data_IF_774818765362
#
_entry.id   IF_774818765362
#
_cell.length_a   1.000
_cell.length_b   1.000
_cell.length_c   1.000
_cell.angle_alpha   90.00
_cell.angle_beta   90.00
_cell.angle_gamma   90.00
#
_symmetry.space_group_name_H-M   'P 1'
#
loop_
_entity.id
_entity.type
_entity.pdbx_description
1 polymer ?
#
# COMPACT_ATOMS: atom_id res chain seq x y z
N UNK A 1 -11.62 3.46 -27.94
CA UNK A 1 -10.87 2.25 -28.30
C UNK A 1 -11.79 1.46 -26.59
N UNK A 2 -12.13 0.39 -26.35
CA UNK A 2 -12.78 -0.32 -25.74
C UNK A 2 -11.39 -1.29 -24.84
N UNK A 3 -11.50 -0.77 -24.10
CA UNK A 3 -10.32 -1.96 -23.07
C UNK A 3 -11.48 -2.85 -22.39
N UNK A 4 -11.64 -4.01 -22.96
CA UNK A 4 -11.58 -5.19 -22.34
C UNK A 4 -10.74 -5.61 -21.16
N UNK A 5 -11.39 -6.08 -20.18
CA UNK A 5 -10.24 -6.50 -19.07
C UNK A 5 -10.74 -7.59 -18.42
N UNK A 6 -9.33 -8.50 -19.32
CA UNK A 6 -9.41 -9.99 -19.08
C UNK A 6 -8.74 -10.22 -17.63
N UNK A 7 -9.66 -10.71 -17.10
CA UNK A 7 -9.46 -10.96 -15.30
C UNK A 7 -8.43 -12.05 -15.18
N UNK A 8 -8.35 -12.82 -16.08
CA UNK A 8 -7.01 -14.24 -15.70
C UNK A 8 -5.62 -13.45 -16.33
N UNK A 9 -5.84 -12.83 -17.51
CA UNK A 9 -4.12 -12.21 -17.83
C UNK A 9 -4.20 -10.73 -16.67
N UNK A 10 -5.13 -10.12 -16.10
CA UNK A 10 -4.49 -9.17 -15.01
C UNK A 10 -4.19 -10.64 -13.71
N UNK A 11 -4.60 -11.36 -13.04
CA UNK A 11 -4.29 -12.45 -12.39
C UNK A 11 -3.22 -12.85 -12.02
N UNK A 12 -3.17 -13.19 -13.77
CA UNK A 12 -1.21 -14.08 -14.31
C UNK A 12 -0.18 -13.02 -13.87
N UNK A 13 -0.38 -11.73 -14.20
CA UNK A 13 0.55 -10.52 -14.41
C UNK A 13 1.01 -10.51 -13.05
N UNK A 14 -0.30 -9.85 -11.98
CA UNK A 14 -0.21 -9.91 -10.72
C UNK A 14 0.85 -11.26 -9.80
N UNK A 15 0.28 -12.45 -10.35
CA UNK A 15 1.28 -13.48 -9.61
C UNK A 15 2.54 -13.54 -10.18
N UNK A 16 2.83 -12.92 -11.67
CA UNK A 16 4.43 -13.50 -11.85
C UNK A 16 4.87 -12.36 -10.84
N UNK A 17 4.30 -10.81 -11.13
CA UNK A 17 5.46 -9.87 -10.21
C UNK A 17 5.62 -10.10 -9.16
N UNK A 18 4.58 -10.79 -8.28
CA UNK A 18 4.88 -11.42 -6.84
C UNK A 18 5.74 -12.86 -6.68
N UNK A 19 5.82 -13.62 -7.73
CA UNK A 19 6.77 -14.36 -8.03
C UNK A 19 8.10 -14.32 -8.04
N UNK A 20 8.49 -13.29 -9.18
CA UNK A 20 9.62 -12.51 -9.23
C UNK A 20 10.12 -11.87 -8.42
N UNK A 21 9.43 -11.21 -7.71
CA UNK A 21 10.00 -10.73 -6.29
C UNK A 21 10.11 -11.52 -4.70
N UNK A 22 9.11 -12.69 -5.00
CA UNK A 22 9.82 -13.52 -3.72
C UNK A 22 10.80 -13.75 -4.22
N UNK A 23 11.39 -14.29 -5.48
CA UNK A 23 12.96 -15.21 -5.88
C UNK A 23 13.88 -14.36 -5.91
N UNK A 24 13.50 -13.35 -5.99
CA UNK A 24 14.78 -11.84 -6.15
C UNK A 24 14.87 -11.99 -4.38
N UNK A 25 14.01 -11.80 -3.63
CA UNK A 25 14.05 -11.78 -2.34
C UNK A 25 14.55 -13.20 -1.31
N UNK A 26 14.50 -14.27 -1.92
CA UNK A 26 15.43 -15.51 -1.53
C UNK A 26 17.03 -15.47 -1.96
N UNK A 27 17.33 -14.50 -2.79
CA UNK A 27 18.72 -14.97 -2.51
C UNK A 27 19.30 -13.42 -1.77
N UNK A 28 18.78 -12.50 -1.07
CA UNK A 28 19.37 -11.40 0.28
C UNK A 28 19.47 -11.86 1.00
N UNK A 29 20.90 -11.45 1.58
CA UNK A 29 21.63 -11.41 2.92
C UNK A 29 20.79 -10.54 3.87
N UNK A 30 20.87 -10.61 5.03
CA UNK A 30 20.22 -9.75 6.29
C UNK A 30 20.84 -8.51 5.85
N UNK A 31 22.12 -8.44 4.66
CA UNK A 31 22.98 -6.73 5.33
C UNK A 31 22.20 -6.31 3.77
N UNK A 32 21.47 -6.90 3.07
CA UNK A 32 20.91 -6.67 0.88
C UNK A 32 19.18 -6.41 2.31
N UNK A 33 18.68 -6.69 2.78
CA UNK A 33 17.31 -6.12 3.86
C UNK A 33 17.62 -5.45 4.67
N UNK A 34 18.52 -4.79 5.38
CA UNK A 34 19.11 -3.87 5.92
C UNK A 34 19.43 -2.21 4.91
N UNK A 35 19.74 -2.58 3.81
CA UNK A 35 20.52 -1.58 2.90
C UNK A 35 19.13 -0.83 2.40
N UNK A 36 19.65 0.69 2.79
CA UNK A 36 18.47 1.71 2.67
C UNK A 36 17.80 2.10 1.09
N UNK A 37 16.75 2.05 1.31
CA UNK A 37 15.55 2.27 -0.01
C UNK A 37 15.79 4.21 -0.04
N UNK A 38 15.11 3.94 -1.56
CA UNK A 38 14.59 5.99 -1.89
C UNK A 38 13.41 6.43 -0.88
N UNK A 39 13.12 5.62 -0.03
CA UNK A 39 12.07 5.73 0.69
C UNK A 39 12.53 6.39 1.98
N UNK A 40 12.58 7.63 2.39
CA UNK A 40 13.44 8.22 3.78
C UNK A 40 13.38 7.34 4.66
N UNK A 41 14.20 6.91 5.48
CA UNK A 41 14.03 6.08 6.89
C UNK A 41 13.34 4.84 6.44
N UNK A 42 13.61 4.39 5.23
CA UNK A 42 12.76 3.03 4.68
C UNK A 42 13.89 2.03 4.84
N UNK A 43 14.55 0.74 4.52
CA UNK A 43 14.82 -0.66 4.05
C UNK A 43 14.45 -1.14 2.90
N UNK A 44 15.10 -1.77 2.46
CA UNK A 44 14.56 -2.93 1.40
C UNK A 44 13.72 -3.53 2.36
N UNK A 45 13.92 -4.04 3.64
CA UNK A 45 12.87 -5.06 4.46
C UNK A 45 11.70 -3.97 4.16
N UNK A 46 11.96 -2.80 5.02
CA UNK A 46 10.46 -1.64 4.62
C UNK A 46 9.50 -1.76 3.41
N UNK A 47 10.17 -2.08 2.28
CA UNK A 47 9.22 -2.17 0.94
C UNK A 47 8.45 -3.25 0.86
N UNK A 48 9.22 -4.24 1.59
CA UNK A 48 8.28 -5.78 1.13
C UNK A 48 7.19 -5.55 2.53
N UNK A 49 7.61 -4.68 3.36
CA UNK A 49 6.82 -5.33 4.88
C UNK A 49 5.52 -3.75 4.39
N UNK A 50 5.73 -2.35 4.07
CA UNK A 50 4.03 -2.09 3.64
C UNK A 50 3.42 -2.70 2.56
N UNK A 51 4.15 -3.12 1.66
CA UNK A 51 2.48 -4.27 0.83
C UNK A 51 2.29 -5.22 1.76
N UNK A 52 3.25 -5.89 2.51
CA UNK A 52 2.08 -7.12 3.56
C UNK A 52 1.09 -6.18 4.03
N UNK A 53 1.44 -5.01 4.61
CA UNK A 53 0.85 -4.13 5.36
C UNK A 53 -0.63 -3.76 4.67
N UNK A 54 -0.24 -3.29 3.15
CA UNK A 54 -1.63 -2.91 2.30
C UNK A 54 -2.52 -4.37 2.16
N UNK A 55 -1.64 -5.26 1.79
CA UNK A 55 -2.62 -7.05 1.99
C UNK A 55 -3.44 -7.24 2.85
N UNK A 56 -2.42 -7.06 4.10
CA UNK A 56 -3.60 -7.11 5.49
C UNK A 56 -4.78 -6.20 5.77
N UNK A 57 -4.65 -4.43 5.67
CA UNK A 57 -5.73 -4.19 5.51
C UNK A 57 -6.58 -4.47 4.49
N UNK A 58 -6.58 -4.36 3.06
CA UNK A 58 -7.43 -5.16 1.93
C UNK A 58 -8.31 -6.42 2.78
N UNK A 59 -7.88 -7.16 3.60
CA UNK A 59 -8.21 -8.37 3.70
C UNK A 59 -9.06 -7.91 5.00
N UNK A 60 -9.22 -6.60 5.59
CA UNK A 60 -9.90 -6.05 7.06
C UNK A 60 -9.27 -5.85 7.98
N UNK A 61 -7.67 -6.22 8.21
CA UNK A 61 -6.79 -6.23 9.26
C UNK A 61 -6.91 -5.19 9.70
N UNK A 62 -6.42 -5.09 11.69
CA UNK A 62 -6.19 -3.73 11.85
C UNK A 62 -4.38 -3.95 12.12
N UNK A 63 -3.49 -2.53 11.76
CA UNK A 63 -2.41 -2.38 12.10
C UNK A 63 -2.21 -2.32 13.76
N UNK A 64 -0.88 -3.55 14.31
CA UNK A 64 -0.77 -3.62 15.75
C UNK A 64 -0.81 -1.75 16.35
N UNK A 65 -0.99 -1.22 17.54
CA UNK A 65 -1.06 -0.58 17.94
C UNK A 65 0.90 -0.04 18.64
N UNK A 66 1.54 0.70 17.66
CA UNK A 66 2.92 0.53 17.56
C UNK A 66 3.28 2.19 17.75
N UNK A 67 4.21 3.28 18.05
CA UNK A 67 4.38 3.94 18.16
C UNK A 67 5.51 4.00 16.83
N UNK A 68 5.52 5.14 15.81
CA UNK A 68 6.30 5.47 14.91
C UNK A 68 6.37 6.41 14.50
N UNK A 69 7.70 6.91 13.82
CA UNK A 69 8.25 8.36 13.31
C UNK A 69 7.21 8.82 12.49
N UNK A 70 7.06 10.24 13.12
CA UNK A 70 5.86 11.08 12.17
C UNK A 70 6.67 11.94 11.49
N UNK A 71 7.91 12.69 11.85
CA UNK A 71 8.34 13.87 11.44
C UNK A 71 8.56 14.41 9.86
N UNK A 72 8.47 12.75 9.12
CA UNK A 72 8.52 13.33 7.50
C UNK A 72 7.40 12.34 6.78
N UNK A 73 6.73 12.65 7.92
CA UNK A 73 4.97 12.46 7.06
C UNK A 73 3.94 13.88 6.68
N UNK A 74 3.65 13.60 5.54
CA UNK A 74 2.54 14.78 4.86
C UNK A 74 1.27 14.37 4.71
N UNK A 75 0.95 13.19 5.11
CA UNK A 75 -0.82 12.70 4.94
C UNK A 75 -1.10 11.49 5.34
N UNK A 76 -1.94 11.81 5.50
CA UNK A 76 -2.79 10.09 6.50
C UNK A 76 -2.16 8.66 6.09
N UNK A 77 -2.55 8.21 4.65
CA UNK A 77 -1.97 7.28 4.20
C UNK A 77 -0.48 6.67 4.30
N UNK A 78 0.81 7.72 4.79
CA UNK A 78 1.82 7.39 4.89
C UNK A 78 1.70 7.11 6.96
N UNK A 79 1.11 7.53 7.45
CA UNK A 79 0.80 7.45 8.88
C UNK A 79 0.50 5.53 8.90
N UNK A 80 -0.67 5.21 8.13
CA UNK A 80 -1.32 3.84 7.78
C UNK A 80 0.25 2.98 7.67
N UNK A 81 1.52 3.00 6.59
CA UNK A 81 2.13 2.46 5.94
C UNK A 81 3.49 2.62 6.68
N UNK A 82 3.81 3.51 7.14
CA UNK A 82 4.70 3.90 8.69
C UNK A 82 4.34 2.67 9.92
N UNK A 83 2.68 2.80 10.65
CA UNK A 83 2.50 1.52 11.14
C UNK A 83 2.77 0.33 11.04
N UNK A 84 2.52 -0.39 9.87
CA UNK A 84 2.50 -1.45 9.52
C UNK A 84 4.03 -2.05 9.40
N UNK A 85 4.78 -0.83 8.84
CA UNK A 85 6.52 -1.11 8.59
C UNK A 85 6.83 -1.02 9.95
N UNK A 86 6.61 0.01 10.84
CA UNK A 86 7.09 -0.07 12.50
C UNK A 86 7.00 -1.84 12.86
N UNK A 87 5.71 -2.10 12.51
CA UNK A 87 5.25 -2.97 13.40
C UNK A 87 5.93 -4.79 12.96
N UNK A 88 6.68 -4.65 11.69
CA UNK A 88 7.81 -5.77 11.20
C UNK A 88 8.71 -5.20 10.94
N UNK A 89 9.10 -4.03 12.10
CA UNK A 89 10.61 -3.84 11.69
C UNK A 89 11.97 -5.15 12.72
N UNK A 90 11.23 -5.34 13.92
CA UNK A 90 11.90 -6.51 14.60
C UNK A 90 11.91 -7.73 14.01
N UNK A 91 11.64 -8.12 12.64
CA UNK A 91 11.30 -9.20 11.80
C UNK A 91 12.70 -9.48 11.24
N UNK A 92 13.44 -10.93 10.82
CA UNK A 92 14.18 -10.99 9.84
C UNK A 92 13.91 -10.84 8.50
N UNK A 93 14.93 -10.33 7.61
CA UNK A 93 14.40 -10.71 6.31
C UNK A 93 13.40 -11.83 5.55
N UNK A 94 14.17 -12.53 6.37
CA UNK A 94 13.27 -14.65 5.61
C UNK A 94 12.02 -14.14 6.72
N UNK A 95 11.88 -14.14 7.68
CA UNK A 95 10.42 -13.80 8.12
C UNK A 95 9.78 -13.16 7.46
N UNK A 96 10.03 -11.41 7.01
CA UNK A 96 9.18 -10.65 6.25
C UNK A 96 8.92 -11.89 4.70
N UNK A 97 10.08 -12.02 3.86
CA UNK A 97 9.68 -12.71 3.33
C UNK A 97 8.33 -13.98 3.05
N UNK A 98 8.83 -14.54 4.14
CA UNK A 98 7.90 -15.83 4.29
C UNK A 98 6.32 -15.78 4.41
N UNK A 99 5.84 -14.00 5.69
CA UNK A 99 4.91 -13.16 5.38
C UNK A 99 4.50 -12.84 4.39
N UNK A 100 5.05 -12.37 3.15
CA UNK A 100 4.70 -11.81 2.14
C UNK A 100 4.24 -13.11 1.05
N UNK A 101 5.15 -13.90 1.13
CA UNK A 101 4.38 -15.73 0.06
C UNK A 101 3.47 -15.83 0.89
N UNK A 102 2.72 -15.49 1.99
CA UNK A 102 1.56 -15.87 2.83
C UNK A 102 0.28 -14.89 2.45
N UNK A 103 0.66 -13.84 2.19
CA UNK A 103 -0.28 -12.69 2.06
C UNK A 103 -0.53 -12.54 0.55
N UNK A 104 0.70 -12.52 -0.03
CA UNK A 104 0.42 -12.84 -1.43
C UNK A 104 -0.49 -13.96 -1.83
N UNK A 105 -0.33 -15.26 -1.47
CA UNK A 105 -0.67 -16.58 -2.51
C UNK A 105 -2.53 -16.41 -1.66
N UNK A 106 -2.65 -15.55 -1.00
CA UNK A 106 -4.01 -15.09 0.10
C UNK A 106 -5.14 -14.29 -0.42
N UNK A 107 -4.15 -13.21 -0.90
CA UNK A 107 -4.67 -12.31 -1.95
C UNK A 107 -4.87 -13.08 -3.75
N UNK A 108 -4.24 -14.03 -4.42
CA UNK A 108 -4.62 -14.76 -5.27
C UNK A 108 -5.74 -15.29 -5.15
N UNK A 109 -5.28 -16.05 -4.53
CA UNK A 109 -6.80 -17.19 -3.67
C UNK A 109 -8.22 -16.31 -3.84
N UNK A 110 -8.07 -15.40 -2.85
CA UNK A 110 -9.39 -14.49 -3.33
C UNK A 110 -9.87 -14.09 -4.09
N UNK A 111 -9.22 -13.19 -4.70
CA UNK A 111 -9.74 -12.63 -6.25
C UNK A 111 -9.54 -13.79 -7.41
N UNK A 112 -9.75 -14.93 -7.22
CA UNK A 112 -9.68 -15.87 -8.01
C UNK A 112 -11.31 -16.31 -7.80
N UNK A 113 -11.46 -16.52 -6.76
CA UNK A 113 -12.67 -16.73 -6.00
C UNK A 113 -13.98 -15.84 -6.05
N UNK A 114 -13.25 -15.18 -6.18
CA UNK A 114 -14.46 -13.82 -6.83
C UNK A 114 -15.38 -13.59 -8.38
N UNK A 115 -16.11 -14.67 -8.59
CA UNK A 115 -16.72 -14.16 -9.58
C UNK A 115 -17.95 -13.28 -9.88
N UNK A 116 -17.57 -12.59 -11.03
CA UNK A 116 -18.35 -11.12 -11.10
C UNK A 116 -19.83 -11.32 -11.40
N UNK A 117 -20.37 -12.34 -11.52
CA UNK A 117 -21.83 -12.47 -11.90
C UNK A 117 -22.42 -12.41 -10.40
N UNK A 118 -22.50 -11.92 -9.25
CA UNK A 118 -22.97 -11.60 -8.18
C UNK A 118 -22.46 -10.59 -7.29
N UNK A 119 -21.59 -9.41 -7.99
CA UNK A 119 -21.50 -7.95 -6.77
C UNK A 119 -22.07 -6.87 -7.41
N UNK A 120 -23.62 -6.76 -7.13
CA UNK A 120 -24.01 -5.54 -7.15
C UNK A 120 -23.36 -4.20 -7.02
N UNK A 121 -22.37 -3.85 -6.25
CA UNK A 121 -22.08 -3.17 -5.88
C UNK A 121 -20.94 -2.33 -6.38
N UNK A 122 -20.11 -3.50 -7.28
CA UNK A 122 -19.38 -2.79 -8.65
C UNK A 122 -18.21 -1.93 -8.04
N UNK A 123 -17.58 -1.69 -6.52
CA UNK A 123 -16.45 -1.40 -6.07
C UNK A 123 -15.05 -1.31 -6.46
N UNK A 124 -14.63 -1.57 -7.67
CA UNK A 124 -13.43 -1.68 -8.29
C UNK A 124 -13.79 -0.98 -9.90
N UNK A 125 -14.72 -0.62 -10.19
CA UNK A 125 -15.69 -0.08 -11.39
C UNK A 125 -16.26 1.25 -11.37
N UNK A 126 -16.78 1.15 -10.11
CA UNK A 126 -17.26 3.20 -9.83
C UNK A 126 -16.75 3.93 -9.02
N UNK A 127 -15.74 4.66 -8.84
CA UNK A 127 -15.83 5.77 -8.80
C UNK A 127 -14.38 6.61 -9.60
N UNK A 128 -14.81 7.21 -10.61
CA UNK A 128 -13.13 7.75 -11.35
C UNK A 128 -12.31 8.63 -10.43
N UNK A 129 -11.24 8.88 -10.48
CA UNK A 129 -9.96 9.54 -10.41
C UNK A 129 -10.09 10.38 -8.84
N UNK A 130 -9.63 9.53 -7.76
CA UNK A 130 -10.02 10.43 -6.71
C UNK A 130 -9.92 9.76 -5.17
N UNK A 131 -10.53 9.03 -5.12
CA UNK A 131 -11.53 8.51 -3.78
C UNK A 131 -11.04 6.96 -3.59
N UNK A 132 -10.00 6.78 -2.51
CA UNK A 132 -9.92 5.95 -1.37
C UNK A 132 -10.83 6.09 -0.32
N UNK A 133 -11.90 4.55 -0.31
CA UNK A 133 -13.13 5.23 0.66
C UNK A 133 -12.51 5.15 1.94
N UNK A 134 -13.79 5.88 3.11
CA UNK A 134 -13.43 6.21 4.00
C UNK A 134 -12.99 4.99 4.80
N UNK A 135 -12.44 4.46 5.16
CA UNK A 135 -11.78 3.45 6.45
C UNK A 135 -12.94 3.87 7.58
N UNK A 136 -13.66 3.09 7.33
CA UNK A 136 -14.77 3.57 9.07
C UNK A 136 -14.20 3.56 10.50
N UNK A 137 -14.00 5.01 10.56
CA UNK A 137 -14.00 5.58 11.79
C UNK A 137 -12.51 4.67 12.88
N UNK A 138 -11.97 5.18 12.53
CA UNK A 138 -11.00 5.59 14.23
C UNK A 138 -12.53 6.32 15.31
N UNK A 139 -13.00 5.31 15.59
CA UNK A 139 -13.88 5.71 16.36
C UNK A 139 -13.33 6.56 17.98
N UNK A 140 -14.22 8.29 17.65
CA UNK A 140 -13.61 9.36 18.59
C UNK A 140 -13.48 10.32 18.27
N UNK A 141 -13.20 10.76 16.93
CA UNK A 141 -12.65 12.17 17.12
C UNK A 141 -14.09 12.66 16.15
N UNK A 142 -14.85 13.90 16.73
CA UNK A 142 -15.18 14.29 16.04
C UNK A 142 -14.94 15.66 14.99
N UNK A 143 -15.60 15.67 13.74
CA UNK A 143 -15.13 16.45 12.75
C UNK A 143 -15.42 17.52 13.11
N UNK A 144 -14.70 18.51 13.98
CA UNK A 144 -15.15 20.29 13.63
C UNK A 144 -14.69 20.54 12.34
N UNK A 145 -15.98 21.12 12.12
CA UNK A 145 -16.14 21.40 10.90
C UNK A 145 -15.13 22.96 10.07
N UNK A 146 -15.04 22.86 9.12
CA UNK A 146 -13.96 23.88 8.85
C UNK A 146 -14.72 25.18 8.38
N UNK A 147 -13.88 25.84 8.95
CA UNK A 147 -14.33 27.80 8.54
C UNK A 147 -14.61 27.63 7.27
N UNK A 148 -15.63 28.21 6.80
CA UNK A 148 -15.60 29.07 5.32
C UNK A 148 -15.09 29.92 4.99
N UNK A 149 -14.07 29.63 3.35
CA UNK A 149 -13.24 31.20 2.86
C UNK A 149 -12.00 30.74 2.56
N UNK A 150 -11.96 30.00 1.28
CA UNK A 150 -10.58 30.56 0.54
C UNK A 150 -10.87 30.09 -0.65
N UNK A 151 -11.71 30.70 -1.55
CA UNK A 151 -11.62 30.59 -3.05
C UNK A 151 -9.77 30.31 -3.39
N UNK A 152 -9.60 29.47 -4.12
CA UNK A 152 -8.26 28.94 -4.88
C UNK A 152 -8.33 27.97 -5.15
N UNK A 153 -7.78 28.17 -6.89
CA UNK A 153 -7.97 27.49 -7.61
C UNK A 153 -6.47 26.46 -7.76
N UNK A 154 -6.67 25.18 -7.35
CA UNK A 154 -5.97 24.21 -7.16
C UNK A 154 -6.21 22.85 -7.97
N UNK A 155 -5.62 22.96 -9.18
CA UNK A 155 -5.38 21.19 -9.83
C UNK A 155 -5.50 19.91 -9.28
N UNK A 156 -6.39 18.94 -9.25
CA UNK A 156 -6.22 17.79 -8.46
C UNK A 156 -5.20 17.48 -8.61
N UNK A 157 -4.86 17.19 -6.71
CA UNK A 157 -3.94 16.43 -5.87
C UNK A 157 -4.18 14.75 -6.59
N UNK A 158 -4.06 14.15 -7.93
CA UNK A 158 -4.22 12.77 -8.18
C UNK A 158 -2.48 12.65 -7.27
N UNK A 159 -2.65 11.24 -6.65
CA UNK A 159 -1.64 10.44 -6.37
C UNK A 159 -0.16 10.96 -6.88
N UNK A 160 0.80 11.70 -5.78
CA UNK A 160 2.11 11.54 -5.57
C UNK A 160 2.43 10.59 -4.90
N UNK A 161 2.50 10.00 -4.54
CA UNK A 161 2.80 8.86 -3.80
C UNK A 161 4.41 8.88 -3.47
N UNK A 162 5.41 9.62 -4.14
CA UNK A 162 6.73 9.90 -4.21
C UNK A 162 7.28 11.29 -4.99
N UNK A 163 7.75 12.23 -3.92
CA UNK A 163 7.85 13.68 -4.47
C UNK A 163 9.48 13.33 -4.23
N UNK A 164 10.32 12.54 -5.46
CA UNK A 164 11.57 13.42 -5.34
C UNK A 164 11.69 14.43 -5.72
N UNK A 165 12.65 15.45 -4.70
CA UNK A 165 12.43 17.08 -5.31
C UNK A 165 13.44 16.87 -5.96
N UNK A 166 13.58 16.96 -7.14
CA UNK A 166 14.74 17.56 -8.64
C UNK A 166 15.57 18.69 -7.98
N UNK A 167 16.52 18.36 -7.55
CA UNK A 167 17.26 19.79 -7.50
C UNK A 167 17.51 19.59 -8.66
N UNK A 168 17.59 20.42 -9.42
CA UNK A 168 18.08 20.68 -10.99
C UNK A 168 18.92 21.44 -11.01
N UNK A 169 20.19 21.71 -10.95
CA UNK A 169 21.45 22.19 -10.81
C UNK A 169 21.81 22.43 -12.08
N UNK A 170 21.58 23.37 -13.16
CA UNK A 170 22.03 24.38 -13.62
C UNK A 170 21.91 26.12 -14.09
#
# INVERSE_FOLDING_TARGET
MNIELDRDHILGGLAEIWTEWSDWAEGLTEGDWATPSRCPGWTVQDNLAHIIGTERMLRGETAPDVEFPTDHLKNAIASGNEQWVESMRSMSGAEVLADFRTVSAQRLEHLRGHDRRGDPEGWLVTRGRGAVPPVHACAGLRLVAAPRGLSGTAGSPALNWWSTSRDGGR
#
